data_IF_488254698096
#
_entry.id   IF_488254698096
#
_cell.length_a   1.000
_cell.length_b   1.000
_cell.length_c   1.000
_cell.angle_alpha   90.00
_cell.angle_beta   90.00
_cell.angle_gamma   90.00
#
_symmetry.space_group_name_H-M   'P 1'
#
loop_
_entity.id
_entity.type
_entity.pdbx_description
1 polymer ?
#
# COMPACT_ATOMS: atom_id res chain seq x y z
N UNK A 1 4.25 -9.66 -3.54
CA UNK A 1 2.70 -8.83 -4.26
C UNK A 1 3.12 -8.92 -5.58
N UNK A 2 2.26 -9.58 -6.26
CA UNK A 2 2.42 -9.74 -7.93
C UNK A 2 1.22 -8.82 -8.37
N UNK A 3 0.54 -8.05 -7.65
CA UNK A 3 -0.55 -7.28 -8.62
C UNK A 3 0.20 -5.69 -8.65
N UNK A 4 -0.40 -4.89 -10.23
CA UNK A 4 0.04 -3.91 -10.03
C UNK A 4 0.68 -3.15 -8.59
N UNK A 5 -0.41 -2.87 -7.80
CA UNK A 5 -0.18 -1.74 -6.28
C UNK A 5 0.25 -2.23 -5.82
N UNK A 6 0.90 -3.90 -5.68
CA UNK A 6 1.79 -3.88 -4.36
C UNK A 6 3.31 -4.27 -5.20
N UNK A 7 3.64 -4.17 -6.91
CA UNK A 7 5.11 -4.86 -7.44
C UNK A 7 5.86 -3.37 -6.82
N UNK A 8 7.01 -4.38 -6.62
CA UNK A 8 8.31 -3.42 -6.23
C UNK A 8 8.05 -2.85 -4.47
N UNK A 9 7.20 -2.75 -3.27
CA UNK A 9 6.89 -2.67 -2.09
C UNK A 9 6.80 -3.95 -1.56
N UNK A 10 7.86 -3.60 -0.67
CA UNK A 10 7.85 -5.13 0.54
C UNK A 10 7.52 -4.48 1.77
N UNK A 11 7.38 -5.54 2.92
CA UNK A 11 7.65 -5.69 3.91
C UNK A 11 8.73 -6.36 4.46
N UNK A 12 9.32 -5.82 5.38
CA UNK A 12 11.01 -6.27 6.10
C UNK A 12 10.82 -6.16 7.39
N UNK A 13 10.34 -7.24 8.40
CA UNK A 13 10.63 -7.50 9.72
C UNK A 13 11.78 -7.55 10.02
N UNK A 14 12.49 -6.80 11.53
CA UNK A 14 13.90 -7.15 12.11
C UNK A 14 12.99 -7.65 13.27
N UNK A 15 14.44 -8.43 14.57
CA UNK A 15 13.92 -8.93 15.62
C UNK A 15 14.12 -8.09 16.51
N UNK A 16 14.85 -7.31 16.12
CA UNK A 16 15.42 -5.62 17.15
C UNK A 16 14.93 -4.68 16.36
N UNK A 17 14.48 -3.58 16.95
CA UNK A 17 14.66 -2.15 16.61
C UNK A 17 15.57 -1.38 16.39
N UNK A 18 16.73 -1.46 16.62
CA UNK A 18 18.06 -1.05 16.83
C UNK A 18 18.53 -1.74 15.23
N UNK A 19 18.40 -2.45 14.86
CA UNK A 19 18.54 -3.35 13.46
C UNK A 19 17.59 -2.29 12.22
N UNK A 20 16.15 -2.25 12.65
CA UNK A 20 15.42 -1.61 11.85
C UNK A 20 15.89 -0.35 11.40
N UNK A 21 16.08 0.09 12.81
CA UNK A 21 16.75 1.90 12.60
C UNK A 21 17.75 1.95 12.19
N UNK A 22 18.60 1.37 12.05
CA UNK A 22 19.68 1.16 11.61
C UNK A 22 19.92 0.78 9.89
N UNK A 23 19.01 0.01 9.73
CA UNK A 23 18.53 -0.17 8.00
C UNK A 23 17.82 0.84 7.70
N UNK A 24 16.84 1.45 7.86
CA UNK A 24 16.20 3.00 7.80
C UNK A 24 16.99 3.97 7.56
N UNK A 25 18.09 4.14 8.10
CA UNK A 25 19.08 5.29 7.90
C UNK A 25 19.90 5.21 6.78
N UNK A 26 20.80 4.41 6.59
CA UNK A 26 21.56 3.66 5.67
C UNK A 26 20.80 3.17 4.56
N UNK A 27 19.87 2.40 4.19
CA UNK A 27 18.88 1.78 2.98
C UNK A 27 18.38 3.10 2.47
N UNK A 28 17.97 4.23 2.99
CA UNK A 28 17.17 4.63 1.88
C UNK A 28 18.28 5.97 1.44
N UNK A 29 17.59 5.52 -0.10
CA UNK A 29 18.06 6.33 -0.81
C UNK A 29 19.50 5.17 -1.57
N UNK A 30 19.85 4.10 -0.95
CA UNK A 30 20.17 3.18 -1.93
C UNK A 30 19.82 3.19 -3.36
N UNK A 31 21.15 2.65 -4.61
CA UNK A 31 20.86 2.42 -5.51
C UNK A 31 20.66 0.62 -5.86
N UNK A 32 19.79 0.14 -6.72
CA UNK A 32 19.94 -1.22 -6.88
C UNK A 32 19.22 -1.41 -8.29
N UNK A 33 19.99 -2.29 -8.96
CA UNK A 33 19.42 -1.91 -10.84
C UNK A 33 18.53 -0.54 -10.87
N UNK A 34 19.41 0.50 -10.62
CA UNK A 34 19.21 1.63 -11.23
C UNK A 34 17.80 2.22 -10.88
N UNK A 35 17.56 1.54 -9.29
CA UNK A 35 16.27 2.42 -9.11
C UNK A 35 17.31 2.78 -7.54
N UNK A 36 16.42 4.12 -6.96
CA UNK A 36 16.81 3.75 -5.50
C UNK A 36 15.41 3.54 -4.73
N UNK A 37 15.94 3.02 -3.20
CA UNK A 37 14.88 2.70 -2.62
C UNK A 37 14.29 3.39 -1.55
N UNK A 38 13.02 3.69 -1.41
CA UNK A 38 12.48 4.33 -0.14
C UNK A 38 12.74 3.42 0.94
N UNK A 39 12.66 3.70 2.23
CA UNK A 39 12.71 2.90 3.43
C UNK A 39 11.52 3.63 4.61
N UNK A 40 10.94 3.14 4.60
CA UNK A 40 9.54 3.94 5.62
C UNK A 40 9.35 3.08 7.07
N UNK A 41 9.14 3.54 8.18
CA UNK A 41 8.81 2.73 9.14
C UNK A 41 7.32 2.33 8.88
N UNK A 42 6.66 1.17 9.00
CA UNK A 42 5.50 0.53 9.02
C UNK A 42 4.43 1.82 9.86
N UNK A 43 2.90 2.03 8.97
CA UNK A 43 2.29 2.70 9.35
C UNK A 43 0.85 2.42 9.37
N UNK A 44 0.07 1.33 10.05
CA UNK A 44 -0.99 0.48 10.43
C UNK A 44 -2.16 1.27 10.03
N UNK A 45 -2.26 2.35 9.65
CA UNK A 45 -3.64 3.50 9.13
C UNK A 45 -3.49 3.60 7.75
N UNK A 46 -2.07 3.68 7.29
CA UNK A 46 -1.87 3.79 5.57
C UNK A 46 -2.15 2.24 4.96
N UNK A 47 -1.47 1.25 6.14
CA UNK A 47 -1.91 -0.19 5.39
C UNK A 47 -3.60 -0.41 5.36
N UNK A 48 -4.26 0.14 6.36
CA UNK A 48 -6.01 -0.11 6.32
C UNK A 48 -6.72 1.10 5.31
N UNK A 49 -6.19 2.06 5.05
CA UNK A 49 -6.70 2.99 4.10
C UNK A 49 -7.06 2.55 2.80
N UNK A 50 -6.31 1.38 2.15
CA UNK A 50 -6.22 0.50 1.13
C UNK A 50 -7.55 -1.01 1.16
N UNK A 51 -7.58 -1.27 2.64
CA UNK A 51 -8.33 -2.05 2.53
C UNK A 51 -9.73 -1.59 2.66
N UNK A 52 -9.80 -0.24 3.26
CA UNK A 52 -11.61 0.24 3.18
C UNK A 52 -11.96 0.98 2.08
N UNK A 53 -10.95 1.27 0.93
CA UNK A 53 -11.33 1.67 -0.45
C UNK A 53 -11.88 0.29 -1.32
N UNK A 54 -10.91 -0.71 -1.17
CA UNK A 54 -11.51 -1.91 -1.55
C UNK A 54 -12.99 -2.70 -1.27
N UNK A 55 -13.20 -2.62 0.16
CA UNK A 55 -14.47 -2.62 0.46
C UNK A 55 -15.70 -1.68 0.08
N UNK A 56 -15.26 -0.41 0.16
CA UNK A 56 -16.09 0.30 -0.44
C UNK A 56 -16.35 0.31 -2.08
N UNK A 57 -15.25 -0.31 -2.77
CA UNK A 57 -15.48 -0.80 -4.26
C UNK A 57 -16.53 -1.52 -4.14
N UNK A 58 -16.23 -2.66 -3.07
CA UNK A 58 -16.76 -3.94 -3.27
C UNK A 58 -18.56 -3.66 -3.35
N UNK A 59 -18.76 -3.44 -2.11
CA UNK A 59 -20.15 -2.71 -1.83
C UNK A 59 -20.88 -1.90 -2.73
N UNK A 60 -19.98 -0.43 -3.12
CA UNK A 60 -20.51 0.01 -4.26
C UNK A 60 -21.06 -0.68 -5.94
N UNK A 61 -20.52 -1.71 -5.80
CA UNK A 61 -20.79 -2.94 -7.25
C UNK A 61 -21.72 -3.59 -7.10
N UNK A 62 -21.92 -4.31 -5.48
CA UNK A 62 -23.13 -5.24 -5.14
C UNK A 62 -24.37 -3.87 -5.33
N UNK A 63 -24.55 -2.38 -4.94
CA UNK A 63 -25.33 -1.72 -4.88
C UNK A 63 -25.79 -1.42 -6.18
N UNK A 64 -24.94 -1.36 -7.05
CA UNK A 64 -25.20 -1.15 -8.53
C UNK A 64 -25.50 -2.40 -9.18
N UNK A 65 -25.36 -3.22 -8.72
CA UNK A 65 -25.94 -4.45 -8.91
C UNK A 65 -27.52 -4.94 -8.84
N UNK A 66 -27.65 -4.62 -7.48
CA UNK A 66 -28.75 -4.61 -6.76
C UNK A 66 -29.77 -4.17 -7.26
N UNK A 67 -29.72 -2.25 -7.65
CA UNK A 67 -30.65 -1.03 -7.86
C UNK A 67 -30.46 -0.27 -9.03
N UNK A 68 -29.59 -1.00 -10.14
CA UNK A 68 -29.08 -0.43 -11.13
C UNK A 68 -29.22 1.02 -11.28
N UNK A 69 -28.04 1.64 -10.20
CA UNK A 69 -27.79 3.19 -10.02
C UNK A 69 -26.77 3.56 -10.96
N UNK A 70 -26.74 4.64 -11.64
CA UNK A 70 -25.53 5.49 -11.77
C UNK A 70 -24.79 5.92 -11.07
N UNK A 71 -23.73 5.35 -10.65
CA UNK A 71 -22.64 6.12 -9.69
C UNK A 71 -21.72 6.92 -10.40
N UNK A 72 -21.90 7.07 -11.70
CA UNK A 72 -20.53 8.20 -12.31
C UNK A 72 -20.46 9.40 -11.06
N UNK A 73 -19.30 9.82 -10.83
CA UNK A 73 -19.34 10.87 -10.18
C UNK A 73 -19.77 12.20 -11.12
N UNK A 74 -20.14 13.22 -10.53
CA UNK A 74 -20.63 14.47 -10.75
C UNK A 74 -19.14 14.84 -11.66
N UNK A 75 -19.67 15.67 -13.24
CA UNK A 75 -18.57 15.83 -14.04
C UNK A 75 -18.42 17.24 -13.31
#
# INVERSE_FOLDING_TARGET
GNTPETRGTAYVVYEDIFDAKNACDHLSGFNVCNRYLVVLYYNANRAFQKMDTKKKEEQLKLLKEKYGINTDPPK
#
